data_IF_449362758168
#
_entry.id   IF_449362758168
#
_cell.length_a   1.000
_cell.length_b   1.000
_cell.length_c   1.000
_cell.angle_alpha   90.00
_cell.angle_beta   90.00
_cell.angle_gamma   90.00
#
_symmetry.space_group_name_H-M   'P 1'
#
loop_
_entity.id
_entity.type
_entity.pdbx_description
1 polymer ?
#
# COMPACT_ATOMS: atom_id res chain seq x y z
N UNK A 1 10.68 -16.93 3.45
CA UNK A 1 11.96 -15.83 3.13
C UNK A 1 11.24 -14.58 2.69
N UNK A 2 11.92 -13.92 2.71
CA UNK A 2 12.07 -12.78 2.16
C UNK A 2 13.00 -12.91 0.92
N UNK A 3 12.50 -12.52 -0.57
CA UNK A 3 13.36 -12.51 -1.69
C UNK A 3 12.80 -11.06 -2.52
N UNK A 4 13.64 -10.21 -2.47
CA UNK A 4 13.21 -9.01 -3.28
C UNK A 4 13.20 -9.36 -4.83
N UNK A 5 12.18 -9.26 -5.51
CA UNK A 5 11.75 -9.84 -6.70
C UNK A 5 12.71 -8.42 -8.02
N UNK A 6 12.72 -7.34 -7.65
CA UNK A 6 13.28 -6.34 -7.87
C UNK A 6 15.18 -6.44 -8.03
N UNK A 7 15.73 -6.36 -6.67
CA UNK A 7 17.66 -6.69 -6.40
C UNK A 7 17.97 -8.12 -6.25
N UNK A 8 16.70 -8.75 -5.38
CA UNK A 8 17.16 -10.43 -5.21
C UNK A 8 17.90 -10.35 -4.25
N UNK A 9 18.12 -9.02 -3.35
CA UNK A 9 18.34 -9.09 -1.92
C UNK A 9 17.59 -10.21 -0.75
N UNK A 10 17.97 -10.71 0.31
CA UNK A 10 17.11 -11.50 1.45
C UNK A 10 16.77 -10.63 2.62
N UNK A 11 17.36 -9.27 2.13
CA UNK A 11 17.26 -8.34 3.43
C UNK A 11 16.02 -7.40 3.25
N UNK A 12 15.18 -7.33 4.40
CA UNK A 12 13.97 -6.59 4.36
C UNK A 12 13.93 -6.15 6.19
N UNK A 13 13.09 -5.15 6.03
CA UNK A 13 12.36 -4.43 7.55
C UNK A 13 10.96 -4.73 7.44
N UNK A 14 10.22 -4.98 8.29
CA UNK A 14 9.19 -4.63 8.61
C UNK A 14 8.23 -3.07 8.56
N UNK A 15 7.54 -2.64 8.08
CA UNK A 15 7.01 -1.44 8.23
C UNK A 15 5.59 -0.86 7.69
N UNK A 16 5.14 -0.16 8.36
CA UNK A 16 3.41 0.10 8.03
C UNK A 16 3.62 1.49 6.90
N UNK A 17 3.08 0.96 5.91
CA UNK A 17 2.87 2.10 4.60
C UNK A 17 1.70 2.35 4.33
N UNK A 18 1.56 3.65 4.06
CA UNK A 18 0.15 4.29 3.02
C UNK A 18 0.10 4.63 1.85
N UNK A 19 -0.88 3.73 1.34
CA UNK A 19 -0.98 3.72 -0.15
C UNK A 19 -2.20 4.75 -1.02
N UNK A 20 -3.00 4.80 -1.93
CA UNK A 20 -3.77 5.71 -2.50
C UNK A 20 -3.91 4.94 -3.24
N UNK A 21 -5.21 4.53 -3.50
CA UNK A 21 -5.81 3.53 -4.82
C UNK A 21 -7.02 4.29 -5.29
N UNK A 22 -7.48 3.98 -6.59
CA UNK A 22 -8.45 4.13 -7.16
C UNK A 22 -9.47 2.86 -7.50
N UNK A 23 -11.04 3.46 -6.99
CA UNK A 23 -11.49 2.48 -6.75
C UNK A 23 -13.09 3.02 -7.23
N UNK A 24 -13.19 2.53 -8.00
CA UNK A 24 -14.61 2.83 -8.87
C UNK A 24 -14.55 4.78 -9.17
N UNK A 25 -13.36 4.79 -10.01
CA UNK A 25 -13.20 6.57 -10.06
C UNK A 25 -13.26 7.20 -8.72
N UNK A 26 -13.15 6.51 -7.92
CA UNK A 26 -12.39 7.62 -6.67
C UNK A 26 -11.65 7.26 -5.94
N UNK A 27 -10.51 8.17 -5.40
CA UNK A 27 -9.50 7.64 -4.66
C UNK A 27 -9.50 7.70 -2.93
N UNK A 28 -8.71 6.30 -3.12
CA UNK A 28 -8.83 6.29 -1.17
C UNK A 28 -7.51 5.71 -0.96
N UNK A 29 -7.08 6.47 0.09
CA UNK A 29 -5.67 7.05 0.91
C UNK A 29 -5.88 5.28 2.06
N UNK A 30 -5.38 4.07 2.19
CA UNK A 30 -5.25 3.12 3.22
C UNK A 30 -3.71 3.21 4.20
N UNK A 31 -3.79 3.06 4.95
CA UNK A 31 -3.35 3.46 6.07
C UNK A 31 -2.27 2.03 6.92
N UNK A 32 -1.26 2.62 7.00
CA UNK A 32 -1.30 1.25 8.01
C UNK A 32 -0.96 -0.12 7.53
N UNK A 33 -0.71 -0.06 6.37
CA UNK A 33 -0.31 -1.63 5.96
C UNK A 33 1.01 -1.85 6.06
N UNK A 34 0.31 -3.35 6.39
CA UNK A 34 1.96 -4.25 6.73
C UNK A 34 2.59 -4.49 5.71
N UNK A 35 4.02 -4.05 5.91
CA UNK A 35 4.83 -4.50 4.42
C UNK A 35 6.59 -5.06 4.85
N UNK A 36 6.42 -5.44 3.84
CA UNK A 36 8.45 -5.87 3.90
C UNK A 36 8.73 -5.35 2.93
N UNK A 37 9.97 -4.08 3.30
CA UNK A 37 10.36 -3.62 2.91
C UNK A 37 11.95 -3.86 2.24
N UNK A 38 12.56 -3.69 1.38
CA UNK A 38 13.74 -3.83 0.86
C UNK A 38 14.73 -3.54 1.44
N UNK A 39 15.64 -3.80 2.14
CA UNK A 39 16.70 -2.50 2.46
C UNK A 39 17.69 -2.32 1.76
N UNK A 40 17.80 -3.08 0.85
CA UNK A 40 18.89 -2.56 -0.68
C UNK A 40 18.04 -1.56 -1.45
N UNK A 41 16.90 -1.93 -2.04
CA UNK A 41 17.21 -1.05 -3.06
C UNK A 41 15.15 -0.14 -2.55
N UNK A 42 14.57 -0.54 -1.48
CA UNK A 42 13.52 0.12 -1.03
C UNK A 42 12.27 0.08 -1.40
N UNK A 43 12.22 -1.41 -2.15
CA UNK A 43 10.81 -1.80 -2.99
C UNK A 43 10.32 -2.40 -1.96
N UNK A 44 8.75 -2.54 -1.72
CA UNK A 44 7.55 -2.63 -0.72
C UNK A 44 7.12 -4.20 -1.34
N UNK A 45 6.83 -4.98 -0.20
CA UNK A 45 6.12 -6.35 -0.73
C UNK A 45 5.08 -6.77 0.27
N UNK A 46 3.64 -6.47 -0.13
CA UNK A 46 2.72 -7.28 0.81
C UNK A 46 2.26 -8.60 0.66
N UNK A 47 1.93 -9.24 1.41
CA UNK A 47 1.76 -10.72 1.66
C UNK A 47 0.48 -10.55 0.62
N UNK A 48 -0.18 -11.86 0.28
CA UNK A 48 -1.19 -12.18 -0.25
C UNK A 48 -2.52 -11.50 0.85
N UNK A 49 -2.19 -12.08 2.12
CA UNK A 49 -3.13 -12.21 3.01
C UNK A 49 -3.41 -10.59 3.26
N UNK A 50 -2.31 -9.61 3.61
CA UNK A 50 -2.74 -7.99 3.37
C UNK A 50 -3.56 -7.33 2.26
N UNK A 51 -3.05 -8.08 1.09
CA UNK A 51 -3.46 -7.69 -0.27
C UNK A 51 -5.58 -7.59 -0.55
N UNK A 52 -5.41 -8.97 -0.35
CA UNK A 52 -6.74 -9.33 0.24
C UNK A 52 -7.40 -8.78 1.44
N UNK A 53 -7.05 -8.42 2.21
CA UNK A 53 -7.92 -7.25 3.08
C UNK A 53 -7.87 -6.09 2.72
N UNK A 54 -6.76 -5.33 2.14
CA UNK A 54 -6.52 -4.33 1.55
C UNK A 54 -8.04 -4.07 0.46
N UNK A 55 -8.05 -4.92 -0.24
CA UNK A 55 -8.94 -5.67 -1.43
C UNK A 55 -10.26 -5.44 -0.75
N UNK A 56 -10.71 -5.70 0.07
CA UNK A 56 -12.05 -5.71 1.02
C UNK A 56 -12.46 -4.59 1.66
N UNK A 57 -11.35 -3.79 2.07
CA UNK A 57 -11.70 -2.22 2.65
C UNK A 57 -11.96 -1.73 1.87
N UNK A 58 -11.62 -1.30 0.31
CA UNK A 58 -12.14 -0.28 -0.38
C UNK A 58 -12.58 -0.77 -1.35
N UNK A 59 -13.16 -1.88 -1.60
CA UNK A 59 -14.57 -2.43 -2.16
C UNK A 59 -15.69 -2.49 -1.03
N UNK A 60 -15.90 -2.56 0.15
CA UNK A 60 -16.68 -2.45 0.44
C UNK A 60 -17.95 -2.49 1.72
N UNK A 61 -16.38 -3.42 2.32
CA UNK A 61 -16.38 -3.68 3.22
C UNK A 61 -16.35 -3.31 4.63
N UNK A 62 -15.46 -2.57 4.63
CA UNK A 62 -14.72 -1.36 4.88
C UNK A 62 -15.58 -0.18 5.15
N UNK A 63 -15.15 1.09 5.98
CA UNK A 63 -16.07 2.17 6.21
C UNK A 63 -14.59 3.26 6.62
N UNK A 64 -14.50 4.52 6.02
CA UNK A 64 -13.35 5.67 6.32
C UNK A 64 -13.47 5.94 7.92
N UNK A 65 -12.26 5.68 8.30
CA UNK A 65 -12.04 6.35 9.66
C UNK A 65 -12.34 7.60 9.93
N UNK A 66 -11.78 8.50 8.08
CA UNK A 66 -12.05 9.87 8.39
C UNK A 66 -12.17 10.26 6.67
N UNK A 67 -12.60 11.49 6.05
CA UNK A 67 -11.78 11.71 5.26
C UNK A 67 -11.20 13.39 5.06
N UNK A 68 -10.25 13.55 4.22
CA UNK A 68 -9.25 14.63 4.14
C UNK A 68 -9.49 15.00 2.67
N UNK A 69 -8.89 16.74 2.97
CA UNK A 69 -9.47 17.21 1.21
C UNK A 69 -8.15 16.71 0.27
N UNK A 70 -7.44 16.94 -0.90
CA UNK A 70 -6.65 16.00 -1.48
C UNK A 70 -6.36 17.49 -2.52
N UNK A 71 -5.30 17.67 -2.05
CA UNK A 71 -4.84 18.83 -2.99
C UNK A 71 -4.21 18.20 -4.27
N UNK A 72 -4.48 18.71 -5.87
CA UNK A 72 -4.01 18.08 -7.05
C UNK A 72 -3.68 19.55 -7.93
N UNK A 73 -2.58 19.05 -8.52
CA UNK A 73 -1.92 19.50 -9.39
C UNK A 73 -1.88 19.06 -10.09
N UNK A 74 -1.64 19.55 -11.25
CA UNK A 74 -1.04 18.96 -13.09
C UNK A 74 -0.19 19.67 -13.73
N UNK A 75 0.38 18.86 -14.50
CA UNK A 75 1.32 19.71 -14.88
C UNK A 75 0.69 19.91 -16.95
N UNK A 76 1.29 21.24 -17.17
CA UNK A 76 0.45 21.90 -18.74
C UNK A 76 1.74 22.17 -19.93
#
# INVERSE_FOLDING_TARGET
MFKCHVCGSTAARDELLSEVFTVDGRRVLVERIPAQVCERCGEPTFSSATTEKVRRLVHGEGHPVRTVPLDVFAMV
#
